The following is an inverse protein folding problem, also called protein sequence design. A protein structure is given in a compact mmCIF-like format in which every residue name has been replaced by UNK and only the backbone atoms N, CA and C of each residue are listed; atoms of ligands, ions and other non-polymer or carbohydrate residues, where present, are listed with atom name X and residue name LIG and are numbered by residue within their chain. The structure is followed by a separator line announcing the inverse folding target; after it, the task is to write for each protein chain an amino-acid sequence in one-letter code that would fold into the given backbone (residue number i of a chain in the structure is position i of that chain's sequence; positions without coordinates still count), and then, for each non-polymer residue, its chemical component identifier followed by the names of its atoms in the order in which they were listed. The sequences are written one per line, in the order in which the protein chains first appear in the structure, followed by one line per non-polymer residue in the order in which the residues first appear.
data_IF_540823768250
#
_entry.id   IF_540823768250
#
_cell.length_a   1.000
_cell.length_b   1.000
_cell.length_c   1.000
_cell.angle_alpha   90.00
_cell.angle_beta   90.00
_cell.angle_gamma   90.00
#
_symmetry.space_group_name_H-M   'P 1'
#
loop_
_entity.id
_entity.type
_entity.pdbx_description
1 polymer ?
#
# COMPACT_ATOMS: atom_id res chain seq x y z
N UNK A 1 -36.68 16.08 -20.96
CA UNK A 1 -35.96 15.57 -19.70
C UNK A 1 -34.43 15.53 -18.95
N UNK A 2 -34.65 16.02 -17.85
CA UNK A 2 -33.45 16.10 -16.90
C UNK A 2 -33.10 14.77 -16.66
N UNK A 3 -31.73 14.30 -17.12
CA UNK A 3 -31.33 13.22 -16.41
C UNK A 3 -30.76 13.58 -15.25
N UNK A 4 -31.34 13.10 -14.26
CA UNK A 4 -30.43 12.27 -12.76
C UNK A 4 -30.00 11.59 -12.50
N UNK A 5 -28.30 12.09 -12.03
CA UNK A 5 -27.56 11.15 -11.71
C UNK A 5 -27.09 11.59 -9.82
N UNK A 6 -27.41 10.91 -9.26
CA UNK A 6 -26.78 10.07 -7.67
C UNK A 6 -25.24 10.47 -7.30
N UNK A 7 -24.53 11.70 -7.32
CA UNK A 7 -23.10 11.08 -7.57
C UNK A 7 -22.68 10.82 -6.55
N UNK A 8 -23.09 10.23 -5.80
CA UNK A 8 -22.24 9.73 -4.38
C UNK A 8 -22.23 8.34 -4.90
N UNK A 9 -23.08 7.87 -5.53
CA UNK A 9 -23.03 6.19 -6.34
C UNK A 9 -22.01 6.11 -7.34
N UNK A 10 -21.31 7.19 -7.13
CA UNK A 10 -19.54 6.97 -8.25
C UNK A 10 -18.98 7.70 -7.41
N UNK A 11 -18.72 8.10 -6.69
CA UNK A 11 -17.83 8.80 -5.54
C UNK A 11 -16.77 7.07 -5.27
N UNK A 12 -15.53 7.77 -5.37
CA UNK A 12 -14.03 7.08 -4.87
C UNK A 12 -14.42 6.17 -4.14
N UNK A 13 -14.15 4.88 -4.09
CA UNK A 13 -14.15 3.98 -2.74
C UNK A 13 -13.51 4.20 -1.43
N UNK A 14 -13.78 3.81 -0.87
CA UNK A 14 -13.29 4.16 0.59
C UNK A 14 -13.09 2.92 1.46
N UNK A 15 -11.60 2.78 1.70
CA UNK A 15 -11.46 1.22 2.14
C UNK A 15 -11.46 1.15 3.77
N UNK A 16 -11.51 0.43 4.57
CA UNK A 16 -11.96 1.01 5.73
C UNK A 16 -10.43 -0.26 6.05
N UNK A 17 -9.89 0.24 6.92
CA UNK A 17 -8.65 -0.82 7.95
C UNK A 17 -8.98 -1.01 9.06
N UNK A 18 -9.01 -2.11 9.59
CA UNK A 18 -8.97 -2.33 11.29
C UNK A 18 -7.77 -3.07 11.55
N UNK A 19 -6.83 -2.23 12.07
CA UNK A 19 -5.43 -2.69 12.82
C UNK A 19 -5.66 -3.85 14.10
N UNK A 20 -6.96 -3.98 14.55
CA UNK A 20 -7.44 -4.09 15.83
C UNK A 20 -7.22 -3.29 16.91
N UNK A 21 -6.40 -2.52 16.91
CA UNK A 21 -6.05 -1.37 18.18
C UNK A 21 -6.71 -0.16 17.86
N UNK A 22 -7.39 0.29 16.16
CA UNK A 22 -7.27 1.21 15.90
C UNK A 22 -8.09 0.97 14.32
N UNK A 23 -9.29 1.98 13.75
CA UNK A 23 -9.57 1.13 12.75
C UNK A 23 -9.21 3.05 12.18
N UNK A 24 -9.05 3.04 10.34
CA UNK A 24 -8.66 3.54 9.77
C UNK A 24 -9.26 3.61 8.40
N UNK A 25 -9.19 4.66 7.80
CA UNK A 25 -10.23 4.67 6.44
C UNK A 25 -8.94 5.65 5.75
N UNK A 26 -9.20 5.04 4.10
CA UNK A 26 -8.38 5.67 2.78
C UNK A 26 -9.56 5.67 2.12
N UNK A 27 -9.62 6.79 1.29
CA UNK A 27 -10.46 7.03 0.05
C UNK A 27 -9.70 6.68 -0.86
N UNK A 28 -9.70 6.02 -2.44
CA UNK A 28 -9.47 5.38 -3.07
C UNK A 28 -9.44 6.22 -4.37
N UNK A 29 -8.70 7.36 -4.02
CA UNK A 29 -8.74 8.51 -4.85
C UNK A 29 -7.33 8.13 -6.25
N UNK A 30 -7.41 8.69 -7.34
CA UNK A 30 -6.18 8.53 -7.97
C UNK A 30 -5.00 8.82 -7.50
N UNK A 31 -4.70 10.48 -6.67
CA UNK A 31 -3.45 10.70 -6.07
C UNK A 31 -3.30 9.57 -5.06
N UNK A 32 -4.42 9.16 -4.36
CA UNK A 32 -3.77 7.91 -2.92
C UNK A 32 -3.35 6.66 -3.65
N UNK A 33 -3.99 6.21 -4.53
CA UNK A 33 -3.14 4.85 -5.73
C UNK A 33 -1.84 5.68 -6.09
N UNK A 34 -1.95 6.78 -7.04
CA UNK A 34 -0.66 6.76 -7.27
C UNK A 34 0.43 6.66 -6.36
N UNK A 35 -0.13 7.62 -5.07
CA UNK A 35 1.36 7.40 -4.14
C UNK A 35 1.52 6.04 -3.57
N UNK A 36 0.57 5.18 -3.15
CA UNK A 36 0.24 4.05 -2.97
C UNK A 36 1.51 3.11 -3.49
N UNK A 37 1.33 3.12 -4.79
CA UNK A 37 1.98 2.70 -5.65
C UNK A 37 3.46 3.10 -5.55
N UNK A 38 3.65 4.59 -5.52
CA UNK A 38 5.26 5.14 -5.48
C UNK A 38 6.02 4.45 -3.93
N UNK A 39 5.12 4.35 -3.24
CA UNK A 39 5.52 3.79 -1.65
C UNK A 39 5.99 2.41 -1.98
N UNK A 40 5.12 1.59 -2.86
CA UNK A 40 5.43 0.29 -2.70
C UNK A 40 6.94 0.11 -3.43
N UNK A 41 6.76 0.31 -4.61
CA UNK A 41 8.00 -0.16 -5.49
C UNK A 41 9.27 0.46 -4.52
N UNK A 42 9.46 2.02 -4.18
CA UNK A 42 10.22 2.37 -3.03
C UNK A 42 11.07 1.63 -1.84
N UNK A 43 9.69 0.98 -1.39
CA UNK A 43 9.77 -0.11 -0.36
C UNK A 43 10.29 -1.48 -1.08
N UNK A 44 10.16 -1.64 -1.77
CA UNK A 44 10.76 -3.26 -2.02
C UNK A 44 11.87 -2.66 -2.46
N UNK A 45 12.66 -1.84 -3.23
CA UNK A 45 13.85 -1.52 -3.58
C UNK A 45 14.73 -1.13 -2.47
N UNK A 46 14.16 -0.53 -1.35
CA UNK A 46 14.87 -0.68 0.24
C UNK A 46 15.33 -1.64 0.31
N UNK A 47 14.22 -2.70 0.31
CA UNK A 47 14.16 -4.23 0.81
C UNK A 47 15.22 -5.15 0.43
N UNK A 48 15.28 -4.68 -1.08
CA UNK A 48 15.64 -5.30 -1.87
C UNK A 48 17.90 -4.98 -1.60
N UNK A 49 17.73 -3.99 -1.24
CA UNK A 49 19.33 -3.25 -1.25
C UNK A 49 19.67 -4.09 -0.14
N UNK A 50 18.87 -4.28 0.87
CA UNK A 50 18.98 -5.08 2.46
C UNK A 50 19.51 -6.38 1.90
N UNK A 51 18.43 -7.45 0.95
CA UNK A 51 18.87 -8.20 0.55
C UNK A 51 19.98 -8.43 0.09
N UNK A 52 20.31 -7.48 -0.79
CA UNK A 52 21.93 -7.73 -1.23
C UNK A 52 22.86 -7.81 -0.63
N UNK A 53 22.66 -7.00 0.60
CA UNK A 53 23.60 -6.92 1.89
C UNK A 53 23.84 -8.44 2.68
N UNK A 54 24.12 -9.40 1.28
CA UNK A 54 24.04 -10.60 1.42
C UNK A 54 25.73 -10.98 2.22
N UNK A 55 25.56 -12.24 3.26
CA UNK A 55 26.29 -13.13 4.14
C UNK A 55 27.58 -12.70 3.30
N UNK A 56 27.93 -12.55 1.92
CA UNK A 56 29.15 -12.26 1.18
C UNK A 56 29.67 -10.64 1.26
N UNK A 57 29.06 -10.12 1.17
CA UNK A 57 29.12 -8.75 1.61
C UNK A 57 29.86 -8.34 3.05
N UNK A 58 28.41 -8.88 3.55
CA UNK A 58 28.56 -8.82 5.24
C UNK A 58 30.11 -9.21 5.74
N UNK A 59 30.49 -9.94 5.51
CA UNK A 59 31.82 -10.80 5.67
C UNK A 59 33.21 -10.47 5.23
N UNK A 60 32.92 -9.52 4.08
CA UNK A 60 33.98 -8.17 3.85
C UNK A 60 34.02 -7.32 5.05
N UNK A 61 32.97 -7.01 5.73
CA UNK A 61 33.22 -6.07 6.57
C UNK A 61 32.98 -6.60 8.18
N UNK A 62 33.96 -5.25 8.79
CA UNK A 62 33.76 -5.95 10.99
C UNK A 62 32.37 -5.98 10.98
N UNK A 63 32.03 -6.75 11.68
CA UNK A 63 31.02 -6.84 12.51
C UNK A 63 29.86 -6.09 12.91
N UNK A 64 30.56 -4.58 13.56
CA UNK A 64 30.36 -3.27 13.82
C UNK A 64 29.87 -2.89 12.41
N UNK A 65 30.63 -2.75 11.13
CA UNK A 65 30.40 -1.78 9.94
C UNK A 65 28.88 -2.59 9.33
N UNK A 66 28.88 -3.64 9.49
CA UNK A 66 27.95 -4.61 8.68
C UNK A 66 26.32 -4.62 9.40
N UNK A 67 26.39 -4.41 10.99
CA UNK A 67 25.62 -3.86 11.77
C UNK A 67 25.02 -2.65 11.95
N UNK A 68 25.83 -1.53 11.24
CA UNK A 68 25.40 -0.36 11.30
C UNK A 68 24.97 0.38 9.80
N UNK A 69 25.76 -0.34 8.76
CA UNK A 69 25.08 -0.37 7.07
C UNK A 69 23.36 -1.22 7.47
N UNK A 70 23.51 -2.46 7.84
CA UNK A 70 22.37 -3.07 7.97
C UNK A 70 21.13 -2.48 8.54
N UNK A 71 21.36 -1.28 9.64
CA UNK A 71 20.54 -0.70 10.50
C UNK A 71 20.36 0.50 9.61
N UNK A 72 21.16 1.11 9.20
CA UNK A 72 21.11 2.11 8.18
C UNK A 72 20.04 2.13 6.93
N UNK A 73 20.25 0.90 6.09
CA UNK A 73 18.98 0.53 5.32
C UNK A 73 17.62 0.12 5.61
N UNK A 74 17.50 -0.52 7.05
CA UNK A 74 16.20 -0.50 7.35
C UNK A 74 15.83 0.29 8.06
N UNK A 75 16.36 1.30 8.16
CA UNK A 75 16.25 2.78 9.05
C UNK A 75 15.50 3.27 8.04
N UNK A 76 16.03 3.23 7.11
CA UNK A 76 15.60 4.47 5.97
C UNK A 76 14.41 3.49 5.19
N UNK A 77 14.05 2.19 5.04
CA UNK A 77 12.82 1.49 4.43
C UNK A 77 11.64 1.54 6.25
N UNK A 78 12.17 2.11 7.17
CA UNK A 78 11.18 2.02 8.28
C UNK A 78 11.09 3.45 8.09
N UNK A 79 11.48 3.94 7.84
CA UNK A 79 11.11 5.83 8.09
C UNK A 79 10.23 5.87 6.76
N UNK A 80 10.85 6.04 5.56
CA UNK A 80 9.76 5.59 4.16
C UNK A 80 7.90 4.89 4.43
N UNK A 81 8.32 3.94 5.73
CA UNK A 81 7.01 2.93 5.67
C UNK A 81 5.82 3.47 6.85
N UNK A 82 6.94 4.55 7.82
CA UNK A 82 6.12 4.71 8.49
C UNK A 82 5.30 6.27 8.07
N UNK A 83 5.90 7.35 6.89
CA UNK A 83 5.46 8.16 7.01
C UNK A 83 4.28 7.57 5.46
N UNK A 84 4.38 6.44 4.83
CA UNK A 84 3.56 6.14 4.05
C UNK A 84 2.18 5.96 4.84
N UNK A 85 2.23 5.68 5.98
CA UNK A 85 0.91 5.00 6.06
C UNK A 85 0.03 6.09 6.82
N UNK A 86 1.55 6.90 7.63
CA UNK A 86 0.91 8.67 8.46
C UNK A 86 -0.20 9.20 6.75
N UNK A 87 0.73 9.06 5.84
CA UNK A 87 0.16 10.03 4.68
C UNK A 87 -1.33 9.69 3.95
N UNK A 88 -1.11 8.42 3.72
CA UNK A 88 -2.15 7.58 3.22
C UNK A 88 -3.39 7.71 4.08
N UNK A 89 -3.17 7.48 5.02
CA UNK A 89 -4.38 7.22 6.33
C UNK A 89 -4.65 8.46 6.98
N UNK A 90 -4.27 9.83 6.90
CA UNK A 90 -4.03 11.19 7.20
C UNK A 90 -4.11 10.77 9.07
N UNK A 91 -3.40 10.15 9.50
CA UNK A 91 -2.95 10.08 10.78
C UNK A 91 -1.67 10.13 11.15
N UNK A 92 -1.16 10.97 11.79
CA UNK A 92 0.52 11.13 12.14
C UNK A 92 0.52 10.53 13.41
N UNK A 93 1.55 9.85 12.99
CA UNK A 93 1.96 8.65 14.27
C UNK A 93 1.54 7.57 13.97
N UNK A 94 0.49 6.83 12.82
CA UNK A 94 0.34 5.64 12.89
C UNK A 94 0.69 4.54 12.34
N UNK A 95 1.46 4.78 11.54
CA UNK A 95 2.97 3.92 10.89
C UNK A 95 4.36 3.86 12.22
N UNK A 96 4.02 4.77 12.76
CA UNK A 96 5.22 4.73 14.37
C UNK A 96 4.42 3.42 15.74
N UNK A 97 3.11 3.38 15.73
CA UNK A 97 2.27 2.98 16.31
C UNK A 97 2.48 1.28 15.79
N UNK A 98 2.13 0.91 14.50
CA UNK A 98 2.07 -0.41 13.73
C UNK A 98 3.57 -0.85 13.94
N UNK A 99 4.62 0.00 13.44
CA UNK A 99 6.13 -0.66 14.09
C UNK A 99 6.14 -1.11 15.52
N UNK A 100 6.06 -0.59 16.10
CA UNK A 100 5.79 -0.74 17.66
C UNK A 100 4.98 -1.50 17.99
N UNK A 101 3.97 -1.61 17.63
CA UNK A 101 3.06 -3.09 17.77
C UNK A 101 3.31 -4.51 17.43
N UNK A 102 4.10 -4.49 15.95
CA UNK A 102 4.48 -5.63 15.21
C UNK A 102 6.10 -5.62 15.43
N UNK A 103 6.59 -5.55 16.54
CA UNK A 103 7.47 -5.72 17.73
C UNK A 103 8.68 -5.11 17.06
N UNK A 104 8.64 -3.83 16.33
CA UNK A 104 9.64 -3.20 16.14
C UNK A 104 10.47 -4.09 15.25
N UNK A 105 9.62 -4.61 13.90
CA UNK A 105 10.03 -5.18 12.25
C UNK A 105 10.14 -4.46 11.26
N UNK A 106 10.69 -4.22 11.12
CA UNK A 106 10.87 -3.22 9.12
C UNK A 106 10.14 -3.99 8.20
N UNK A 107 10.36 -5.40 8.22
CA UNK A 107 10.10 -6.60 7.28
C UNK A 107 8.73 -6.58 7.39
N UNK A 108 8.17 -6.75 8.86
CA UNK A 108 6.84 -6.93 9.55
C UNK A 108 5.60 -6.09 8.33
N UNK A 109 6.50 -4.73 9.28
CA UNK A 109 5.74 -3.52 8.88
C UNK A 109 5.64 -3.28 7.44
N UNK A 110 6.37 -3.81 5.98
CA UNK A 110 6.49 -3.69 4.75
C UNK A 110 5.36 -4.64 4.47
N UNK A 111 5.06 -5.93 5.17
CA UNK A 111 4.36 -6.94 4.88
C UNK A 111 3.13 -6.72 4.97
N UNK A 112 3.05 -5.95 6.02
CA UNK A 112 1.53 -5.07 6.33
C UNK A 112 1.17 -4.26 5.35
N UNK A 113 1.84 -3.19 4.90
CA UNK A 113 1.74 -2.11 3.97
C UNK A 113 1.43 -2.95 2.50
N UNK A 114 2.44 -4.03 2.13
CA UNK A 114 1.84 -4.80 1.20
C UNK A 114 0.17 -5.62 1.40
N UNK A 115 0.26 -6.03 1.91
CA UNK A 115 -1.17 -6.62 2.34
C UNK A 115 -2.36 -5.31 2.16
N UNK A 116 -1.94 -4.28 2.66
CA UNK A 116 -3.12 -3.28 2.33
C UNK A 116 -3.31 -2.93 1.09
N UNK A 117 -1.63 -2.74 0.40
CA UNK A 117 -1.90 -2.40 -1.00
C UNK A 117 -2.32 -3.70 -1.87
N UNK A 118 -2.54 -4.76 -1.32
CA UNK A 118 -3.29 -5.67 -2.45
C UNK A 118 -4.64 -5.57 -2.16
N UNK A 119 -5.29 -5.34 -0.65
CA UNK A 119 -6.90 -4.90 -0.88
C UNK A 119 -7.12 -3.88 -1.54
N UNK A 120 -6.21 -2.63 -1.69
CA UNK A 120 -6.98 -1.55 -2.58
C UNK A 120 -6.66 -1.53 -4.19
N UNK A 121 -5.79 -2.68 -4.58
CA UNK A 121 -6.04 -3.85 -5.68
C UNK A 121 -7.29 -4.26 -5.94
N UNK A 122 -7.13 -5.01 -5.37
CA UNK A 122 -8.61 -5.78 -5.19
C UNK A 122 -10.09 -4.50 -5.79
N UNK A 123 -9.93 -3.97 -4.94
CA UNK A 123 -11.28 -2.96 -4.59
C UNK A 123 -11.40 -2.24 -6.09
N UNK A 124 -10.11 -1.50 -7.00
CA UNK A 124 -10.20 -0.71 -8.20
C UNK A 124 -10.19 -1.98 -9.19
N UNK A 125 -9.65 -3.50 -8.94
CA UNK A 125 -10.25 -4.50 -10.02
C UNK A 125 -11.61 -4.79 -10.33
N UNK A 126 -12.17 -4.79 -8.88
CA UNK A 126 -13.71 -5.05 -9.17
C UNK A 126 -14.60 -4.13 -9.82
N UNK A 127 -14.33 -2.62 -9.49
CA UNK A 127 -14.37 -1.52 -9.86
C UNK A 127 -14.43 -1.75 -11.06
N UNK A 128 -13.38 -1.95 -11.83
CA UNK A 128 -12.97 -1.87 -13.30
C UNK A 128 -14.25 -3.42 -14.04
N UNK A 129 -13.99 -4.36 -13.58
CA UNK A 129 -14.79 -5.67 -13.62
C UNK A 129 -16.19 -5.40 -13.76
N UNK A 130 -16.57 -4.84 -12.74
CA UNK A 130 -18.37 -4.14 -12.80
C UNK A 130 -18.56 -3.44 -14.14
N UNK A 131 -17.38 -2.60 -14.35
CA UNK A 131 -17.52 -1.75 -15.43
C UNK A 131 -17.76 -1.88 -16.80
N UNK A 132 -16.45 -3.00 -16.78
CA UNK A 132 -16.69 -4.43 -18.32
C UNK A 132 -17.69 -5.42 -18.35
N UNK A 133 -18.30 -5.82 -17.10
CA UNK A 133 -19.16 -6.59 -17.25
C UNK A 133 -20.92 -5.55 -17.80
N UNK A 134 -20.88 -4.39 -17.42
CA UNK A 134 -22.20 -3.43 -17.58
C UNK A 134 -21.65 -3.25 -19.23
N UNK A 135 -20.84 -3.02 -19.62
CA UNK A 135 -20.48 -2.63 -21.26
C UNK A 135 -20.72 -4.20 -21.79
N UNK A 136 -20.37 -5.34 -21.71
CA UNK A 136 -19.98 -6.50 -22.36
C UNK A 136 -21.76 -6.92 -22.03
N UNK A 137 -22.66 -6.78 -21.19
CA UNK A 137 -24.12 -7.30 -21.18
C UNK A 137 -25.15 -6.32 -22.40
N UNK A 138 -24.63 -4.94 -22.18
CA UNK A 138 -25.24 -3.70 -23.22
C UNK A 138 -24.78 -4.42 -24.80
N UNK A 139 -23.27 -4.77 -24.77
CA UNK A 139 -22.91 -5.05 -26.24
C UNK A 139 -24.04 -6.23 -26.57
N UNK A 140 -23.65 -7.71 -25.83
CA UNK A 140 -24.54 -9.05 -26.07
C UNK A 140 -25.92 -8.49 -26.20
N UNK A 141 -26.71 -7.64 -25.29
CA UNK A 141 -28.34 -7.66 -25.78
C UNK A 141 -27.94 -6.43 -27.15
N UNK A 142 -27.41 -5.89 -27.59
CA UNK A 142 -27.38 -5.86 -29.02
C UNK A 142 -27.10 -6.14 -30.21
N UNK A 143 -26.54 -7.34 -29.78
CA UNK A 143 -26.46 -8.83 -30.83
C UNK A 143 -27.67 -10.05 -30.88
N UNK A 144 -28.04 -9.39 -30.12
CA UNK A 144 -29.81 -10.38 -29.94
C UNK A 144 -30.82 -9.75 -30.38
N UNK A 145 -30.68 -8.62 -30.61
CA UNK A 145 -31.97 -8.32 -32.17
C UNK A 145 -30.99 -8.25 -33.42
#
# INVERSE_FOLDING_TARGET
MAFVLNLNDYKAPQLEVDFGFKKVSVKLTDDTTSKMSAFTVDANQMLKEADKLTDNELAKLSRKDAKERLESVLGDARDLLEGAFDELFDDRGLGVELYNRLGKSTVSLANVFSRVNDEVNKVNQRKEDQKLNRYNRRHDNRKKK
#
